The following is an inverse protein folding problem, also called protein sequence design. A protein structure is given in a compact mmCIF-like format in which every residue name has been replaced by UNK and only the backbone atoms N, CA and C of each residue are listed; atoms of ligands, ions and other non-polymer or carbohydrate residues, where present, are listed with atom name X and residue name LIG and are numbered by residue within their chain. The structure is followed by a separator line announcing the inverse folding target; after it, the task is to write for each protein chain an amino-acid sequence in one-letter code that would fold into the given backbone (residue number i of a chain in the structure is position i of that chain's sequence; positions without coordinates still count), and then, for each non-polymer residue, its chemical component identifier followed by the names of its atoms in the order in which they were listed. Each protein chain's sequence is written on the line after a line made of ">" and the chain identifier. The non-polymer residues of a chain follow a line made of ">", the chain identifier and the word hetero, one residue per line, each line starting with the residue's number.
data_IF_357177638596
#
_entry.id   IF_357177638596
#
_cell.length_a   1.000
_cell.length_b   1.000
_cell.length_c   1.000
_cell.angle_alpha   90.00
_cell.angle_beta   90.00
_cell.angle_gamma   90.00
#
_symmetry.space_group_name_H-M   'P 1'
#
loop_
_entity.id
_entity.type
_entity.pdbx_description
1 polymer ?
#
# COMPACT_ATOMS: atom_id res chain seq x y z
N UNK A 1 -15.97 6.98 -10.35
CA UNK A 1 -16.06 7.28 -8.90
C UNK A 1 -14.57 6.19 -8.29
N UNK A 2 -13.47 7.09 -7.93
CA UNK A 2 -12.54 6.29 -7.48
C UNK A 2 -12.64 5.52 -6.59
N UNK A 3 -12.32 4.13 -6.82
CA UNK A 3 -12.25 3.33 -5.64
C UNK A 3 -11.95 3.68 -4.39
N UNK A 4 -12.47 4.05 -2.98
CA UNK A 4 -11.83 4.54 -1.94
C UNK A 4 -10.93 3.54 -1.33
N UNK A 5 -11.56 2.13 -1.21
CA UNK A 5 -10.28 1.08 -0.79
C UNK A 5 -9.19 1.06 -1.53
N UNK A 6 -9.26 0.75 -2.43
CA UNK A 6 -7.89 1.03 -3.60
C UNK A 6 -7.30 2.30 -3.28
N UNK A 7 -7.45 3.44 -3.31
CA UNK A 7 -6.86 4.67 -2.21
C UNK A 7 -6.16 4.84 -1.33
N UNK A 8 -7.07 4.30 -0.52
CA UNK A 8 -6.59 3.92 0.78
C UNK A 8 -5.08 3.40 1.05
N UNK A 9 -5.48 1.81 0.20
CA UNK A 9 -4.46 0.78 0.06
C UNK A 9 -2.98 1.69 -0.23
N UNK A 10 -3.22 2.45 -1.06
CA UNK A 10 -2.34 3.01 -2.54
C UNK A 10 -1.90 3.73 -1.70
N UNK A 11 -2.17 4.70 -0.75
CA UNK A 11 -1.74 5.86 0.31
C UNK A 11 -0.76 4.57 1.65
N UNK A 12 -1.41 3.59 2.12
CA UNK A 12 -0.52 3.12 3.16
C UNK A 12 0.83 1.89 2.71
N UNK A 13 0.17 1.80 1.58
CA UNK A 13 1.81 1.57 0.95
C UNK A 13 2.56 2.56 0.40
N UNK A 14 2.22 3.34 0.22
CA UNK A 14 2.87 4.93 0.19
C UNK A 14 3.16 5.29 1.46
N UNK A 15 3.14 4.90 3.21
CA UNK A 15 3.64 4.91 4.08
C UNK A 15 2.58 6.40 4.50
N UNK A 16 1.15 6.50 4.25
CA UNK A 16 0.57 7.36 4.35
C UNK A 16 -0.60 7.10 5.38
N UNK A 17 0.37 6.64 7.00
CA UNK A 17 -0.35 5.92 8.09
C UNK A 17 0.43 6.30 9.56
N UNK A 18 -0.39 6.51 10.59
CA UNK A 18 0.01 6.68 11.59
C UNK A 18 1.26 5.43 11.80
N UNK A 19 2.69 6.44 11.82
CA UNK A 19 3.77 5.20 11.90
C UNK A 19 4.48 5.32 13.49
N UNK A 20 3.80 5.87 14.82
CA UNK A 20 4.11 5.29 15.56
C UNK A 20 3.07 4.68 16.04
N UNK A 21 1.92 4.23 15.40
CA UNK A 21 0.97 2.79 15.66
C UNK A 21 1.27 1.99 15.16
N UNK A 22 2.21 2.14 13.51
CA UNK A 22 2.27 0.53 12.81
C UNK A 22 3.67 0.71 12.17
N UNK A 23 4.23 -0.28 12.13
CA UNK A 23 5.60 -0.49 12.48
C UNK A 23 6.05 -0.22 10.59
N UNK A 24 5.02 -1.13 9.71
CA UNK A 24 5.22 -1.24 8.88
C UNK A 24 3.52 -1.12 7.78
N UNK A 25 3.68 -1.42 6.60
CA UNK A 25 1.99 -0.89 5.49
C UNK A 25 1.55 -2.77 5.59
N UNK A 26 2.11 -3.61 6.39
CA UNK A 26 1.03 -4.92 6.37
C UNK A 26 0.55 -4.55 8.05
N UNK A 27 1.08 -3.75 9.04
CA UNK A 27 0.54 -3.90 10.07
C UNK A 27 -0.57 -2.64 9.89
N UNK A 28 -0.91 -1.71 9.30
CA UNK A 28 -1.59 -0.68 8.93
C UNK A 28 -2.57 -1.52 8.25
N UNK A 29 -2.06 -1.83 6.93
CA UNK A 29 -3.20 -2.54 6.14
C UNK A 29 -4.29 -3.93 7.33
N UNK A 30 -3.29 -4.49 8.29
CA UNK A 30 -4.38 -5.15 9.18
C UNK A 30 -5.16 -4.39 9.81
N UNK A 31 -4.77 -2.89 10.60
CA UNK A 31 -5.59 -1.87 11.24
C UNK A 31 -6.81 -1.48 10.31
N UNK A 32 -6.17 -1.59 9.01
CA UNK A 32 -7.38 -0.98 8.22
C UNK A 32 -8.20 -2.19 8.11
N UNK A 33 -8.37 -3.43 8.01
CA UNK A 33 -9.33 -4.53 7.69
C UNK A 33 -10.21 -4.62 9.05
N UNK A 34 -9.48 -4.64 10.27
CA UNK A 34 -10.50 -4.75 11.37
C UNK A 34 -11.65 -3.26 11.30
N UNK A 35 -10.92 -2.10 11.21
CA UNK A 35 -11.52 -0.98 10.95
C UNK A 35 -12.71 -0.86 10.03
N UNK A 36 -12.52 -1.17 8.44
CA UNK A 36 -13.90 -1.44 7.78
C UNK A 36 -14.32 -2.77 7.38
N UNK A 37 -13.91 -3.79 7.79
CA UNK A 37 -14.23 -5.28 7.76
C UNK A 37 -15.04 -5.76 9.11
N UNK A 38 -14.72 -5.35 9.64
CA UNK A 38 -14.97 -5.38 11.36
C UNK A 38 -15.18 -6.94 11.97
N UNK A 39 -13.85 -8.02 11.43
CA UNK A 39 -13.52 -9.29 11.43
C UNK A 39 -12.32 -9.15 12.84
N UNK A 40 -12.75 -9.24 13.77
CA UNK A 40 -11.64 -8.98 15.12
C UNK A 40 -10.43 -10.71 14.98
N UNK A 41 -11.21 -11.71 14.11
CA UNK A 41 -10.47 -12.89 14.48
C UNK A 41 -9.59 -13.32 13.58
N UNK A 42 -9.65 -12.50 12.49
CA UNK A 42 -8.48 -12.37 11.42
C UNK A 42 -7.26 -11.51 10.99
N UNK A 43 -6.15 -12.58 11.67
CA UNK A 43 -4.66 -11.79 11.53
C UNK A 43 -4.59 -11.53 9.92
N UNK A 44 -4.52 -10.13 8.96
CA UNK A 44 -3.67 -9.75 7.83
C UNK A 44 -2.73 -10.22 7.78
N UNK A 45 -2.42 -11.43 6.96
CA UNK A 45 -0.72 -11.91 6.85
C UNK A 45 -0.50 -11.41 5.59
N UNK A 46 0.60 -12.20 4.63
CA UNK A 46 1.07 -11.64 3.62
C UNK A 46 0.23 -11.97 2.53
N UNK A 47 -0.39 -13.59 2.58
CA UNK A 47 -1.01 -14.12 1.71
C UNK A 47 -2.40 -13.52 1.72
N UNK A 48 -3.15 -13.18 2.66
CA UNK A 48 -4.20 -12.61 2.77
C UNK A 48 -4.44 -10.94 2.23
N UNK A 49 -3.44 -10.30 2.20
CA UNK A 49 -3.26 -8.67 2.34
C UNK A 49 -2.95 -9.14 0.63
N UNK A 50 -2.33 -9.58 0.13
CA UNK A 50 -1.64 -9.89 -1.44
C UNK A 50 -3.09 -10.33 -2.09
N UNK A 51 -4.03 -11.04 -1.57
CA UNK A 51 -5.68 -11.23 -2.62
C UNK A 51 -6.45 -9.84 -1.75
N UNK A 52 -6.39 -10.01 -0.78
CA UNK A 52 -8.09 -8.95 -1.00
C UNK A 52 -7.50 -7.57 -1.15
N UNK A 53 -6.37 -7.29 -1.06
CA UNK A 53 -5.85 -5.64 -1.24
C UNK A 53 -5.05 -5.60 -2.23
N UNK A 54 -3.59 -6.02 -2.56
CA UNK A 54 -2.62 -6.02 -3.17
C UNK A 54 -2.62 -6.37 -4.75
N UNK A 55 -3.37 -6.91 -4.84
CA UNK A 55 -3.92 -7.77 -6.37
C UNK A 55 -4.78 -6.98 -6.68
N UNK A 56 -5.78 -6.35 -6.29
CA UNK A 56 -6.64 -5.66 -6.97
C UNK A 56 -6.02 -4.08 -7.29
N UNK A 57 -5.08 -3.84 -6.49
CA UNK A 57 -4.50 -2.34 -6.42
C UNK A 57 -3.39 -2.44 -7.48
N UNK A 58 -2.99 -3.55 -7.77
CA UNK A 58 -1.89 -4.12 -8.61
C UNK A 58 -2.18 -3.98 -10.10
N UNK A 59 -3.05 -4.32 -10.14
CA UNK A 59 -4.40 -4.49 -11.41
C UNK A 59 -4.99 -3.25 -12.41
N UNK A 60 -5.40 -2.67 -10.95
CA UNK A 60 -6.09 -1.02 -11.28
C UNK A 60 -4.62 -0.59 -11.63
N UNK A 61 -3.25 -0.42 -11.21
CA UNK A 61 -2.18 0.44 -11.18
C UNK A 61 -1.94 0.60 -12.72
N UNK A 62 -1.62 -1.34 -12.84
CA UNK A 62 -1.16 -1.92 -14.23
C UNK A 62 -2.12 -0.82 -15.54
N UNK A 63 -3.41 -1.11 -15.45
CA UNK A 63 -4.73 -0.74 -16.17
C UNK A 63 -4.57 0.90 -16.55
N UNK A 64 -3.91 1.44 -15.80
CA UNK A 64 -3.40 3.42 -15.40
C UNK A 64 -2.11 3.68 -16.68
N UNK A 65 -1.33 2.31 -16.08
CA UNK A 65 0.27 2.79 -16.35
C UNK A 65 0.75 1.45 -16.45
N UNK A 66 0.66 0.70 -18.12
CA UNK A 66 0.69 -0.72 -17.86
C UNK A 66 2.68 -0.86 -18.01
N UNK A 67 3.15 -0.21 -17.80
CA UNK A 67 4.78 0.39 -17.88
C UNK A 67 5.06 -0.84 -16.37
N UNK A 68 4.41 -0.36 -15.15
CA UNK A 68 4.39 -0.39 -14.02
C UNK A 68 4.52 -2.20 -13.96
N UNK A 69 3.75 -2.90 -14.51
CA UNK A 69 3.77 -4.60 -15.25
C UNK A 69 5.50 -5.29 -14.79
N UNK A 70 6.43 -4.12 -15.68
CA UNK A 70 7.71 -4.62 -15.42
C UNK A 70 8.27 -4.84 -14.09
N UNK A 71 7.88 -3.80 -13.01
CA UNK A 71 8.30 -4.55 -11.58
C UNK A 71 7.87 -5.76 -10.80
N UNK A 72 6.69 -6.43 -11.49
CA UNK A 72 6.85 -7.65 -11.39
C UNK A 72 7.54 -8.98 -11.62
N UNK A 73 7.79 -8.60 -13.01
CA UNK A 73 8.71 -9.45 -13.71
C UNK A 73 10.62 -9.01 -13.52
N UNK A 74 10.86 -8.44 -12.61
CA UNK A 74 12.12 -8.24 -12.00
C UNK A 74 13.02 -9.52 -11.38
N UNK A 75 14.31 -9.30 -12.62
CA UNK A 75 15.29 -10.57 -12.00
C UNK A 75 14.84 -11.07 -10.84
N UNK A 76 14.84 -11.83 -10.23
CA UNK A 76 15.21 -12.68 -9.06
C UNK A 76 16.40 -12.44 -8.37
N UNK A 77 16.99 -12.23 -7.45
CA UNK A 77 17.95 -11.30 -6.77
C UNK A 77 18.61 -13.09 -5.97
N UNK A 78 19.75 -13.41 -6.03
CA UNK A 78 20.40 -14.28 -5.57
C UNK A 78 19.73 -14.48 -3.74
N UNK A 79 19.16 -14.01 -3.33
CA UNK A 79 18.54 -14.20 -2.24
C UNK A 79 17.37 -14.58 -2.40
N UNK A 80 16.67 -14.17 -3.29
CA UNK A 80 15.13 -14.79 -3.46
C UNK A 80 14.44 -16.05 -3.50
N UNK A 81 16.08 -16.60 -4.24
CA UNK A 81 15.45 -17.96 -4.50
C UNK A 81 15.31 -19.31 -3.26
N UNK A 82 15.47 -18.70 -2.03
CA UNK A 82 15.33 -19.37 -0.77
C UNK A 82 13.91 -19.15 -0.29
N UNK A 83 13.23 -18.01 -1.22
CA UNK A 83 12.07 -17.39 -0.80
C UNK A 83 10.68 -18.08 -1.18
N UNK A 84 9.29 -17.49 -0.10
CA UNK A 84 8.30 -18.19 -0.73
C UNK A 84 7.50 -17.29 -1.96
N UNK A 85 7.09 -17.62 -2.90
CA UNK A 85 6.56 -16.62 -3.90
C UNK A 85 5.94 -15.68 -3.63
N UNK A 86 5.10 -15.80 -2.70
CA UNK A 86 4.18 -15.18 -1.90
C UNK A 86 4.40 -13.31 -1.70
N UNK A 87 6.18 -13.97 -0.70
CA UNK A 87 7.13 -12.34 0.16
C UNK A 87 7.56 -12.00 -0.99
N UNK A 88 7.93 -12.77 -2.06
CA UNK A 88 8.49 -12.10 -3.00
C UNK A 88 7.75 -11.12 -3.85
N UNK A 89 6.53 -11.71 -4.38
CA UNK A 89 5.05 -10.73 -5.12
C UNK A 89 5.10 -9.65 -4.31
N UNK A 90 4.57 -10.06 -2.77
CA UNK A 90 4.67 -8.88 -2.00
C UNK A 90 5.47 -7.70 -1.95
N UNK A 91 6.74 -7.82 -1.77
CA UNK A 91 8.01 -6.96 -1.98
C UNK A 91 7.54 -6.31 -3.46
N UNK A 92 7.71 -6.90 -4.73
CA UNK A 92 7.61 -6.44 -5.84
C UNK A 92 6.52 -5.30 -6.15
N UNK A 93 5.41 -5.78 -5.51
CA UNK A 93 3.86 -5.07 -5.77
C UNK A 93 4.44 -3.67 -4.93
N UNK A 94 4.88 -3.69 -3.83
CA UNK A 94 5.20 -2.57 -2.26
C UNK A 94 5.97 -1.20 -3.27
N UNK A 95 7.17 -2.39 -3.78
CA UNK A 95 8.25 -1.36 -4.48
C UNK A 95 7.60 -0.76 -5.86
N UNK A 96 6.75 -1.64 -6.54
CA UNK A 96 6.07 -0.97 -7.70
C UNK A 96 4.82 0.33 -7.22
N UNK A 97 4.30 -0.26 -6.33
CA UNK A 97 3.30 1.18 -5.87
C UNK A 97 4.52 2.58 -5.37
N UNK A 98 5.34 1.94 -4.93
CA UNK A 98 6.37 3.05 -4.54
C UNK A 98 6.92 3.86 -5.46
N UNK A 99 6.92 3.24 -6.59
CA UNK A 99 7.19 4.12 -8.06
C UNK A 99 6.01 4.50 -8.61
N UNK A 100 5.08 4.27 -8.12
CA UNK A 100 4.33 5.38 -8.69
C UNK A 100 4.02 7.02 -8.86
N UNK A 101 3.92 7.75 -9.54
CA UNK A 101 3.76 9.43 -9.35
C UNK A 101 2.52 10.03 -8.58
N UNK A 102 2.79 11.09 -8.22
CA UNK A 102 1.54 12.01 -7.73
C UNK A 102 0.80 11.61 -9.14
N UNK A 103 -0.54 11.55 -9.19
CA UNK A 103 -1.50 11.25 -9.93
C UNK A 103 -1.93 9.81 -10.83
N UNK A 104 -1.60 9.03 -9.96
CA UNK A 104 -1.69 7.89 -10.74
C UNK A 104 -3.43 7.50 -9.94
N UNK A 105 -3.68 8.10 -8.91
CA UNK A 105 -4.91 8.21 -8.00
C UNK A 105 -5.48 9.55 -7.95
N UNK A 106 -7.09 9.94 -8.35
CA UNK A 106 -7.28 10.86 -7.59
C UNK A 106 -7.75 10.98 -6.00
N UNK A 107 -6.59 11.50 -5.69
CA UNK A 107 -6.37 12.04 -3.64
C UNK A 107 -6.95 13.12 -3.38
N UNK A 108 -7.94 13.55 -4.16
CA UNK A 108 -8.41 15.20 -3.65
C UNK A 108 -9.39 15.05 -2.19
N UNK A 109 -9.89 14.13 -1.74
CA UNK A 109 -10.24 13.55 -0.86
C UNK A 109 -9.28 13.76 0.69
N UNK A 110 -7.67 13.53 -0.05
CA UNK A 110 -6.66 13.63 1.77
C UNK A 110 -5.86 15.00 1.43
N UNK A 111 -6.50 15.77 0.68
CA UNK A 111 -5.62 16.68 0.34
C UNK A 111 -5.25 18.00 1.54
N UNK A 112 -6.39 17.82 2.41
CA UNK A 112 -6.27 18.31 4.06
C UNK A 112 -4.64 17.71 4.72
N UNK A 113 -5.33 16.10 4.42
CA UNK A 113 -4.18 15.56 5.69
C UNK A 113 -2.36 16.03 4.70
N UNK A 114 -2.29 15.80 3.53
CA UNK A 114 -1.18 16.52 3.24
C UNK A 114 -0.64 17.83 3.41
N UNK A 115 -1.63 19.00 3.54
CA UNK A 115 -1.35 20.02 3.95
C UNK A 115 -0.67 20.52 5.03
N UNK A 116 -1.87 19.59 5.86
CA UNK A 116 -0.99 19.15 7.60
C UNK A 116 0.57 19.03 7.37
N UNK A 117 0.44 17.70 6.94
CA UNK A 117 1.81 17.44 6.68
C UNK A 117 2.92 18.01 6.33
N UNK A 118 2.69 19.50 5.25
CA UNK A 118 3.66 19.84 4.54
C UNK A 118 3.98 20.65 5.93
N UNK A 119 2.75 21.44 6.77
CA UNK A 119 3.00 22.47 7.12
C UNK A 119 3.99 21.72 8.66
N UNK A 120 3.77 20.35 9.35
CA UNK A 120 5.28 19.81 9.58
C UNK A 120 6.21 19.14 9.10
N UNK A 121 6.50 19.56 7.97
CA UNK A 121 7.64 18.90 7.03
C UNK A 121 7.84 17.34 7.08
N UNK A 122 6.45 17.24 7.45
CA UNK A 122 6.44 15.86 7.16
C UNK A 122 7.19 14.88 8.34
N UNK A 123 7.45 15.90 9.30
CA UNK A 123 8.01 14.94 10.57
C UNK A 123 6.86 13.92 11.33
N UNK A 124 5.90 14.26 11.29
CA UNK A 124 5.00 14.19 12.21
C UNK A 124 4.03 12.47 11.81
N UNK A 125 5.03 11.50 12.80
CA UNK A 125 4.86 10.55 12.33
C UNK A 125 3.21 9.99 12.98
N UNK A 126 2.25 10.66 13.30
CA UNK A 126 1.05 10.48 13.39
C UNK A 126 0.06 10.64 12.78
N UNK A 127 0.40 11.51 11.37
CA UNK A 127 -0.63 12.35 10.19
C UNK A 127 -0.53 10.34 9.60
N UNK A 128 -1.83 10.47 9.62
CA UNK A 128 -1.78 9.13 8.55
C UNK A 128 -3.69 8.84 8.11
N UNK A 129 -3.77 8.03 7.24
CA UNK A 129 -5.37 7.99 7.03
C UNK A 129 -6.05 6.44 8.00
N UNK A 130 -5.14 5.95 8.66
CA UNK A 130 -5.63 5.00 9.93
C UNK A 130 -4.37 5.05 11.11
#
# INVERSE_FOLDING_TARGET
>A
MENKTLTDIYLICKGWYNKSLHKNELEAMNSYYHKHYGCDDITVDVPFALHLFLDPLTLEIIKRDPDKAKFLFMDVTFGENNQLFVNVMYRRIIHMIIQCTIGTFNLSEYEEMFDAAKECNYEDETLGII
#
